data_IF_965655487851
#
_entry.id   IF_965655487851
#
_cell.length_a   1.000
_cell.length_b   1.000
_cell.length_c   1.000
_cell.angle_alpha   90.00
_cell.angle_beta   90.00
_cell.angle_gamma   90.00
#
_symmetry.space_group_name_H-M   'P 1'
#
loop_
_entity.id
_entity.type
_entity.pdbx_description
1 polymer ?
#
# COMPACT_ATOMS: atom_id res chain seq x y z
N UNK A 1 18.80 -10.64 12.96
CA UNK A 1 17.70 -12.06 13.39
C UNK A 1 16.51 -11.18 12.77
N UNK A 2 15.79 -11.93 11.27
CA UNK A 2 14.90 -11.08 10.65
C UNK A 2 13.79 -10.84 11.63
N UNK A 3 12.54 -9.87 12.09
CA UNK A 3 11.32 -10.25 12.45
C UNK A 3 10.04 -10.44 11.40
N UNK A 4 10.23 -11.60 10.66
CA UNK A 4 9.70 -12.22 9.98
C UNK A 4 7.93 -11.93 10.46
N UNK A 5 6.80 -11.30 9.58
CA UNK A 5 5.32 -10.73 10.06
C UNK A 5 4.77 -11.01 9.19
N UNK A 6 3.76 -11.38 9.08
CA UNK A 6 2.32 -12.05 7.79
C UNK A 6 1.27 -10.82 8.37
N UNK A 7 0.80 -9.73 7.43
CA UNK A 7 -0.45 -9.26 7.44
C UNK A 7 -1.53 -9.77 7.07
N UNK A 8 -2.66 -9.78 7.30
CA UNK A 8 -3.66 -10.28 6.74
C UNK A 8 -4.86 -9.14 7.08
N UNK A 9 -5.58 -8.91 6.06
CA UNK A 9 -6.30 -8.08 5.96
C UNK A 9 -8.08 -8.67 5.52
N UNK A 10 -9.03 -8.59 5.54
CA UNK A 10 -10.43 -9.00 4.97
C UNK A 10 -10.41 -10.23 4.93
N UNK A 11 -11.18 -10.72 3.74
CA UNK A 11 -11.31 -12.19 3.50
C UNK A 11 -13.21 -12.60 4.02
N UNK A 12 -13.11 -14.05 3.85
CA UNK A 12 -14.85 -14.27 4.02
C UNK A 12 -14.82 -15.67 4.16
N UNK A 13 -15.00 -16.12 5.46
CA UNK A 13 -15.21 -17.86 6.70
C UNK A 13 -16.52 -18.14 5.98
N UNK A 14 -17.40 -18.09 4.62
CA UNK A 14 -18.32 -18.59 4.72
C UNK A 14 -19.52 -17.45 5.27
N UNK A 15 -20.01 -17.10 6.04
CA UNK A 15 -21.08 -16.44 6.78
C UNK A 15 -21.03 -15.00 6.49
N UNK A 16 -19.60 -14.64 7.15
CA UNK A 16 -18.83 -12.81 7.65
C UNK A 16 -18.02 -12.28 6.25
N UNK A 17 -17.70 -11.44 5.34
CA UNK A 17 -17.08 -10.35 4.91
C UNK A 17 -16.28 -9.41 5.81
N UNK A 18 -14.95 -9.79 6.21
CA UNK A 18 -14.08 -9.05 7.14
C UNK A 18 -13.48 -7.98 6.10
N UNK A 19 -13.16 -6.79 7.44
CA UNK A 19 -12.36 -5.41 6.73
C UNK A 19 -11.49 -5.19 8.10
N UNK A 20 -11.36 -6.35 8.93
CA UNK A 20 -10.33 -5.79 10.27
C UNK A 20 -8.73 -6.14 9.24
N UNK A 21 -7.79 -5.62 10.16
CA UNK A 21 -6.34 -6.00 10.01
C UNK A 21 -5.68 -6.64 10.87
N UNK A 22 -5.03 -7.88 11.22
CA UNK A 22 -4.46 -8.60 11.46
C UNK A 22 -2.72 -8.97 11.53
N UNK A 23 -2.12 -9.13 12.63
CA UNK A 23 -0.44 -9.26 11.96
C UNK A 23 -0.27 -10.71 12.48
N UNK A 24 0.59 -11.65 12.32
CA UNK A 24 1.03 -12.92 13.17
C UNK A 24 2.87 -12.53 12.89
N UNK A 25 3.27 -12.54 14.56
CA UNK A 25 4.65 -12.36 14.30
C UNK A 25 5.14 -13.99 14.71
N UNK A 26 5.88 -14.01 13.48
CA UNK A 26 6.51 -15.49 12.57
C UNK A 26 7.60 -15.73 14.02
N UNK A 27 8.25 -15.42 14.87
CA UNK A 27 8.77 -15.60 16.15
C UNK A 27 8.59 -15.96 17.13
N UNK A 28 7.17 -15.03 17.99
CA UNK A 28 6.26 -15.32 18.70
C UNK A 28 4.79 -16.59 18.46
N UNK A 29 4.44 -16.57 17.34
CA UNK A 29 3.51 -17.03 16.76
C UNK A 29 2.09 -16.29 17.55
N UNK A 30 2.26 -15.46 17.87
CA UNK A 30 1.17 -14.26 18.46
C UNK A 30 0.42 -13.35 17.43
N UNK A 31 -0.57 -13.17 17.35
CA UNK A 31 -1.37 -12.58 17.22
C UNK A 31 -1.78 -10.98 17.69
N UNK A 32 -1.85 -9.94 16.68
CA UNK A 32 -1.85 -8.35 17.04
C UNK A 32 -3.24 -8.12 16.32
N UNK A 33 -4.31 -7.29 16.65
CA UNK A 33 -5.20 -6.99 16.26
C UNK A 33 -5.07 -5.61 15.77
N UNK A 34 -5.38 -4.95 14.55
CA UNK A 34 -5.33 -3.54 14.46
C UNK A 34 -6.78 -2.77 14.46
N UNK A 35 -7.00 -2.11 15.47
CA UNK A 35 -7.93 -1.23 16.35
C UNK A 35 -8.82 0.09 14.82
N UNK A 36 -7.65 0.32 14.72
CA UNK A 36 -7.56 1.57 13.62
C UNK A 36 -7.45 1.44 12.47
N UNK A 37 -6.50 0.29 11.79
CA UNK A 37 -6.24 0.22 10.41
C UNK A 37 -7.12 -1.05 9.90
N UNK A 38 -8.47 -0.66 9.30
CA UNK A 38 -9.38 -1.63 8.54
C UNK A 38 -9.48 -0.95 7.36
N UNK A 39 -9.97 -1.94 6.31
CA UNK A 39 -10.46 -1.29 4.90
C UNK A 39 -11.91 -0.56 5.05
N UNK A 40 -12.25 0.25 4.86
CA UNK A 40 -13.53 1.03 3.95
C UNK A 40 -14.71 0.08 3.68
N UNK A 41 -14.48 -0.69 3.13
CA UNK A 41 -15.33 -2.21 3.58
C UNK A 41 -15.32 -3.59 3.05
N UNK A 42 -16.05 -4.60 4.17
CA UNK A 42 -15.93 -5.90 4.34
C UNK A 42 -15.50 -6.39 2.71
N UNK A 43 -14.46 -6.59 2.57
CA UNK A 43 -13.73 -7.07 1.14
C UNK A 43 -13.04 -8.69 1.19
N UNK A 44 -13.42 -9.49 -0.04
CA UNK A 44 -12.73 -10.26 -0.09
C UNK A 44 -11.76 -10.58 -2.10
N UNK A 45 -11.42 -11.30 -2.09
CA UNK A 45 -10.98 -11.50 -3.22
C UNK A 45 -9.50 -10.48 -4.05
N UNK A 46 -9.82 -9.84 -2.76
CA UNK A 46 -8.50 -8.84 -3.17
C UNK A 46 -7.20 -9.43 -3.22
N UNK A 47 -6.01 -8.38 -4.13
CA UNK A 47 -4.70 -8.68 -3.42
C UNK A 47 -4.14 -7.70 -2.59
N UNK A 48 -3.29 -8.03 -1.89
CA UNK A 48 -2.39 -7.05 -0.82
C UNK A 48 -1.06 -7.09 -1.53
N UNK A 49 -0.22 -6.32 -1.12
CA UNK A 49 1.35 -6.33 -0.79
C UNK A 49 1.90 -5.33 0.23
N UNK A 50 3.22 -5.59 1.12
CA UNK A 50 3.60 -4.90 1.73
C UNK A 50 4.98 -4.18 1.08
N UNK A 51 5.32 -2.80 1.29
CA UNK A 51 6.36 -2.09 0.81
C UNK A 51 7.70 -2.16 1.66
N UNK A 52 8.88 -2.85 1.45
CA UNK A 52 9.83 -2.27 2.09
C UNK A 52 10.16 -1.01 3.14
N UNK A 53 9.23 -0.17 3.04
CA UNK A 53 9.15 1.15 3.95
C UNK A 53 7.51 0.66 4.60
N UNK A 54 7.27 -0.13 4.55
CA UNK A 54 5.96 -0.22 5.87
C UNK A 54 5.00 0.05 5.22
N UNK A 55 4.65 0.05 3.93
CA UNK A 55 3.36 0.69 3.36
C UNK A 55 2.32 -0.81 3.01
N UNK A 56 1.09 -0.94 3.73
CA UNK A 56 0.53 -1.85 3.19
C UNK A 56 -0.71 -1.34 1.81
N UNK A 57 -0.74 -2.32 0.92
CA UNK A 57 -1.16 -1.80 -0.10
C UNK A 57 -2.31 -2.86 -0.38
N UNK A 58 -3.62 -2.45 -0.80
CA UNK A 58 -4.93 -3.40 -1.07
C UNK A 58 -5.11 -2.97 -2.52
N UNK A 59 -5.33 -3.87 -3.53
CA UNK A 59 -6.02 -3.91 -4.42
C UNK A 59 -7.25 -4.80 -5.04
N UNK A 60 -8.23 -4.13 -5.69
CA UNK A 60 -9.60 -4.54 -5.65
C UNK A 60 -10.30 -5.18 -4.98
N UNK A 61 -11.19 -6.49 -4.92
CA UNK A 61 -11.55 -7.36 -4.50
C UNK A 61 -13.45 -7.41 -4.51
N UNK A 62 -14.07 -7.75 -3.87
CA UNK A 62 -15.71 -7.90 -3.74
C UNK A 62 -16.10 -7.30 -2.73
N UNK A 63 -16.59 -6.97 -2.62
CA UNK A 63 -17.99 -6.14 -1.49
C UNK A 63 -19.27 -6.18 -1.70
N UNK A 64 -20.01 -6.11 -0.69
CA UNK A 64 -21.43 -5.98 -0.64
C UNK A 64 -22.25 -4.89 -0.52
N UNK A 65 -22.99 -4.31 -1.07
CA UNK A 65 -23.85 -3.16 -1.25
C UNK A 65 -25.40 -3.64 -0.98
N UNK A 66 -26.51 -3.99 -0.07
CA UNK A 66 -27.55 -4.07 -0.29
C UNK A 66 -27.76 -5.51 -1.14
N UNK A 67 -27.03 -6.33 -0.39
CA UNK A 67 -26.84 -7.82 -1.12
C UNK A 67 -26.58 -7.64 -3.02
N UNK A 68 -25.90 -6.57 -3.33
CA UNK A 68 -25.85 -6.49 -4.57
C UNK A 68 -24.09 -6.88 -4.65
N UNK A 69 -23.56 -8.08 -5.11
CA UNK A 69 -21.99 -7.77 -5.07
C UNK A 69 -21.23 -6.83 -5.79
N UNK A 70 -20.09 -6.48 -5.88
CA UNK A 70 -19.73 -5.36 -6.97
C UNK A 70 -18.45 -6.04 -6.42
N UNK A 71 -17.61 -5.80 -7.81
CA UNK A 71 -15.99 -5.36 -7.55
C UNK A 71 -15.89 -4.18 -7.80
N UNK A 72 -14.58 -4.51 -7.19
CA UNK A 72 -14.33 -3.06 -7.26
C UNK A 72 -12.33 -3.06 -8.04
N UNK A 73 -12.06 -1.69 -8.19
CA UNK A 73 -11.10 -1.50 -8.45
C UNK A 73 -9.71 -0.30 -8.03
N UNK A 74 -10.26 -0.29 -6.78
CA UNK A 74 -9.64 0.57 -5.93
C UNK A 74 -8.76 -0.01 -5.39
N UNK A 75 -7.76 1.04 -5.17
CA UNK A 75 -6.43 0.88 -4.92
C UNK A 75 -6.19 1.40 -3.25
N UNK A 76 -6.01 0.88 -2.19
CA UNK A 76 -6.15 1.25 -0.81
C UNK A 76 -4.80 1.15 -0.36
N UNK A 77 -4.25 2.52 0.85
CA UNK A 77 -3.20 1.82 1.37
C UNK A 77 -2.95 2.54 2.60
N UNK A 78 -2.42 1.58 3.70
CA UNK A 78 -1.86 2.08 5.03
C UNK A 78 -0.38 1.98 5.67
N UNK A 79 0.27 2.80 6.47
CA UNK A 79 1.04 2.95 7.07
C UNK A 79 0.85 1.78 8.09
N UNK A 80 1.69 0.71 8.11
CA UNK A 80 2.14 0.05 9.25
C UNK A 80 2.62 0.11 10.21
N UNK A 81 3.74 0.97 10.30
CA UNK A 81 4.56 1.67 10.97
C UNK A 81 4.16 3.02 10.94
N UNK A 82 5.08 3.82 11.83
CA UNK A 82 5.55 4.97 11.58
C UNK A 82 6.81 5.26 10.19
N UNK A 83 6.30 5.75 9.17
CA UNK A 83 7.08 5.72 8.32
C UNK A 83 8.59 6.65 8.59
N UNK A 84 10.01 6.22 8.01
CA UNK A 84 10.82 7.02 7.90
C UNK A 84 10.88 8.32 7.43
N UNK A 85 11.32 9.37 8.56
CA UNK A 85 10.95 10.78 8.07
C UNK A 85 11.90 11.46 6.56
N UNK A 86 12.27 10.42 5.80
CA UNK A 86 12.52 10.31 4.39
C UNK A 86 11.26 10.48 3.37
N UNK A 87 10.68 8.94 3.99
CA UNK A 87 9.01 8.95 3.23
C UNK A 87 8.75 9.88 3.13
N UNK A 88 8.15 10.19 4.33
CA UNK A 88 7.26 11.14 4.76
C UNK A 88 7.45 12.65 3.84
N UNK A 89 8.98 13.31 4.21
CA UNK A 89 9.22 14.53 3.35
C UNK A 89 9.28 14.02 1.34
N UNK A 90 9.49 12.42 1.33
CA UNK A 90 9.23 12.35 0.08
C UNK A 90 7.97 12.50 -0.30
N UNK A 91 6.73 11.89 0.25
CA UNK A 91 4.94 11.92 -0.11
C UNK A 91 5.06 13.59 -0.37
N UNK A 92 5.81 14.56 0.83
CA UNK A 92 5.52 16.05 0.85
C UNK A 92 5.94 16.72 -0.73
N UNK A 93 7.23 16.31 -1.35
CA UNK A 93 7.52 16.70 -2.27
C UNK A 93 6.66 16.42 -3.48
N UNK A 94 5.98 14.95 -3.70
CA UNK A 94 5.37 14.32 -4.38
C UNK A 94 3.92 15.30 -4.54
N UNK A 95 3.62 15.87 -2.90
CA UNK A 95 2.19 16.81 -3.31
C UNK A 95 2.49 17.85 -3.56
N UNK A 96 3.51 18.25 -3.31
CA UNK A 96 3.77 19.99 -3.36
C UNK A 96 4.22 20.64 -5.05
N UNK A 97 5.12 19.06 -5.59
CA UNK A 97 5.38 19.27 -6.87
C UNK A 97 4.77 17.95 -7.85
N UNK A 98 3.49 18.53 -8.00
CA UNK A 98 2.91 17.24 -9.00
C UNK A 98 3.19 17.23 -10.38
N UNK A 99 4.94 17.84 -10.82
CA UNK A 99 5.23 18.15 -11.81
C UNK A 99 6.31 17.21 -11.64
N UNK A 100 7.08 17.15 -11.01
CA UNK A 100 8.36 16.50 -10.85
C UNK A 100 8.70 15.45 -11.47
N UNK A 101 7.67 14.58 -11.72
CA UNK A 101 7.98 12.97 -12.64
C UNK A 101 8.46 13.68 -14.47
N UNK A 102 8.49 15.12 -14.55
CA UNK A 102 8.52 15.49 -15.97
C UNK A 102 9.72 16.06 -16.12
N UNK A 103 10.03 16.41 -15.03
CA UNK A 103 11.98 17.20 -14.70
C UNK A 103 12.64 15.73 -14.78
N UNK A 104 13.71 16.71 -15.82
CA UNK A 104 15.01 15.23 -15.92
C UNK A 104 15.48 14.80 -14.11
N UNK A 105 15.76 13.72 -14.28
CA UNK A 105 16.52 13.20 -13.27
C UNK A 105 17.27 13.53 -12.93
N UNK A 106 18.33 14.06 -13.81
CA UNK A 106 19.71 14.70 -13.41
C UNK A 106 19.52 16.12 -13.12
N UNK A 107 18.69 16.74 -13.03
CA UNK A 107 18.12 17.57 -12.47
C UNK A 107 17.62 18.07 -11.16
N UNK A 108 17.10 17.09 -11.26
CA UNK A 108 16.43 16.53 -9.80
C UNK A 108 17.51 15.94 -8.82
N UNK A 109 18.45 15.80 -9.07
CA UNK A 109 19.62 15.41 -8.06
C UNK A 109 20.88 16.58 -7.82
N UNK A 110 20.41 17.30 -8.82
CA UNK A 110 21.66 18.79 -8.96
C UNK A 110 21.14 19.47 -8.21
N UNK A 111 19.69 20.00 -7.72
CA UNK A 111 18.88 20.32 -6.87
C UNK A 111 18.97 20.09 -4.97
N UNK A 112 19.68 18.58 -5.12
CA UNK A 112 19.48 17.96 -4.35
C UNK A 112 18.87 17.07 -3.29
N UNK A 113 17.93 16.40 -4.28
CA UNK A 113 17.14 15.61 -4.22
C UNK A 113 17.84 13.81 -4.28
N UNK A 114 17.50 12.66 -2.89
CA UNK A 114 18.41 11.72 -2.96
C UNK A 114 17.95 11.06 -4.36
N UNK A 115 19.35 10.35 -5.01
CA UNK A 115 18.88 9.58 -6.16
C UNK A 115 18.03 8.41 -5.80
N UNK A 116 18.00 7.60 -4.96
CA UNK A 116 17.16 6.30 -4.32
C UNK A 116 15.45 6.80 -4.63
N UNK A 117 14.63 8.39 -4.10
CA UNK A 117 13.54 8.84 -4.61
C UNK A 117 13.08 8.97 -5.83
N UNK A 118 14.60 9.58 -6.59
CA UNK A 118 14.48 10.20 -7.94
C UNK A 118 14.39 8.98 -8.98
N UNK A 119 14.87 7.86 -8.81
CA UNK A 119 14.40 6.32 -9.41
C UNK A 119 12.89 6.07 -9.23
N UNK A 120 12.25 6.19 -8.23
CA UNK A 120 11.36 5.71 -7.88
C UNK A 120 10.31 7.17 -9.36
N UNK A 121 10.90 8.02 -9.49
CA UNK A 121 9.74 8.42 -10.63
C UNK A 121 9.98 7.94 -11.84
N UNK A 122 10.80 7.01 -12.37
CA UNK A 122 11.34 6.72 -13.63
C UNK A 122 10.39 4.99 -14.28
N UNK A 123 9.66 4.38 -13.30
CA UNK A 123 9.07 3.51 -13.17
C UNK A 123 7.43 3.22 -14.08
N UNK A 124 7.55 4.87 -14.42
CA UNK A 124 5.74 4.70 -14.95
C UNK A 124 5.28 4.59 -16.46
N UNK A 125 6.34 4.35 -17.21
CA UNK A 125 5.93 4.20 -18.80
C UNK A 125 6.48 2.65 -18.94
N UNK A 126 6.65 1.70 -18.57
CA UNK A 126 6.86 0.14 -19.38
C UNK A 126 5.53 -0.36 -19.22
N UNK A 127 4.45 0.02 -19.05
CA UNK A 127 3.04 -0.40 -18.79
C UNK A 127 1.55 -0.06 -20.18
N UNK A 128 2.95 -0.25 -21.46
CA UNK A 128 2.02 -0.35 -22.69
C UNK A 128 1.71 -1.72 -22.47
N UNK A 129 -0.21 -1.57 -22.47
CA UNK A 129 -0.65 -3.18 -22.68
C UNK A 129 -0.80 -2.61 -24.33
N UNK A 130 0.07 -3.78 -24.89
CA UNK A 130 -0.78 -3.91 -26.41
C UNK A 130 -2.01 -4.34 -26.43
N UNK A 131 -2.99 -3.99 -27.30
CA UNK A 131 -4.06 -4.23 -27.54
C UNK A 131 -4.37 -4.87 -28.28
#
# INVERSE_FOLDING_TARGET
>A
MYHAQVFITGGHDGENIFNDLWRLDLNTYCWTYFEVCQMPQPTYFHATAVSPEGRLYVFGGNYSINDDVRRSNAVYSAWLCIPKLSEICWEAVLYYSPHINKCRSDDLIDIGLPRHFVQRLGSINSCKINN
#
